data_IF_250283360978
#
_entry.id   IF_250283360978
#
_cell.length_a   1.000
_cell.length_b   1.000
_cell.length_c   1.000
_cell.angle_alpha   90.00
_cell.angle_beta   90.00
_cell.angle_gamma   90.00
#
_symmetry.space_group_name_H-M   'P 1'
#
loop_
_entity.id
_entity.type
_entity.pdbx_description
1 polymer ?
#
# COMPACT_ATOMS: atom_id res chain seq x y z
N UNK A 1 -4.19 7.05 4.49
CA UNK A 1 -4.15 6.21 5.52
C UNK A 1 -4.20 6.96 6.96
N UNK A 2 -5.08 6.08 8.01
CA UNK A 2 -5.50 6.82 9.54
C UNK A 2 -4.86 5.28 10.23
N UNK A 3 -4.10 5.54 11.52
CA UNK A 3 -4.23 4.18 12.33
C UNK A 3 -4.16 4.89 13.78
N UNK A 4 -5.43 3.70 14.10
CA UNK A 4 -5.53 4.07 15.91
C UNK A 4 -5.33 2.75 16.71
N UNK A 5 -4.28 2.96 17.37
CA UNK A 5 -4.08 1.92 18.73
C UNK A 5 -5.01 1.92 19.72
N UNK A 6 -6.01 0.65 19.69
CA UNK A 6 -6.96 0.34 20.22
C UNK A 6 -6.06 -0.32 21.96
N UNK A 7 -4.97 -0.67 22.03
CA UNK A 7 -4.12 -1.24 23.00
C UNK A 7 -2.55 -1.54 22.22
N UNK A 8 -1.93 -1.66 23.14
CA UNK A 8 -0.28 -1.67 22.64
C UNK A 8 0.56 -2.58 23.48
N UNK A 9 -0.42 -2.92 24.36
CA UNK A 9 0.71 -3.99 25.80
C UNK A 9 0.81 -5.51 25.29
N UNK A 10 1.76 -5.73 25.54
CA UNK A 10 1.75 -7.68 25.09
C UNK A 10 1.45 -8.30 26.79
N UNK A 11 1.03 -9.67 26.56
CA UNK A 11 0.57 -10.46 27.56
C UNK A 11 -0.37 -10.56 28.29
N UNK A 12 -0.95 -9.46 28.75
CA UNK A 12 -1.72 -9.26 29.70
C UNK A 12 -2.26 -7.78 30.01
N UNK A 13 -3.04 -7.57 29.97
CA UNK A 13 -3.41 -6.16 30.36
C UNK A 13 -3.32 -5.26 31.72
N UNK A 14 -2.64 -4.31 32.18
CA UNK A 14 -1.93 -3.84 33.15
C UNK A 14 -3.04 -2.68 33.55
N UNK A 15 -2.85 -1.84 34.58
CA UNK A 15 -3.55 -0.85 35.48
C UNK A 15 -3.30 -0.44 36.32
N UNK A 16 -3.44 1.01 36.54
CA UNK A 16 -2.72 1.59 37.89
C UNK A 16 -2.28 2.91 37.18
N UNK A 17 -1.49 3.30 38.29
CA UNK A 17 -0.93 4.77 38.45
C UNK A 17 -0.12 5.32 37.17
N UNK A 18 0.86 3.96 37.23
CA UNK A 18 1.84 4.14 36.50
C UNK A 18 1.53 3.83 34.86
N UNK A 19 0.39 3.73 34.24
CA UNK A 19 0.23 2.96 32.65
C UNK A 19 -0.79 3.52 32.22
N UNK A 20 -0.62 5.17 32.95
CA UNK A 20 -1.81 6.05 32.15
C UNK A 20 -1.09 6.96 31.00
N UNK A 21 -0.46 6.85 30.62
CA UNK A 21 0.53 7.57 29.47
C UNK A 21 0.71 6.74 27.91
N UNK A 22 1.03 5.54 28.15
CA UNK A 22 0.68 4.80 27.57
C UNK A 22 -0.69 3.49 27.02
N UNK A 23 -0.80 3.65 28.34
CA UNK A 23 -2.43 2.52 28.64
C UNK A 23 -1.82 1.49 28.55
N UNK A 24 -3.18 0.38 29.13
CA UNK A 24 -2.86 -0.90 29.71
C UNK A 24 -3.46 -1.90 29.12
N UNK A 25 -4.38 -1.65 27.82
CA UNK A 25 -5.10 -2.61 27.05
C UNK A 25 -4.02 -2.84 26.32
N UNK A 26 -4.23 -4.71 25.99
CA UNK A 26 -3.48 -5.53 25.24
C UNK A 26 -3.90 -5.06 23.40
N UNK A 27 -2.87 -5.13 22.26
CA UNK A 27 -2.86 -4.97 21.01
C UNK A 27 -4.34 -5.21 20.28
N UNK A 28 -4.92 -3.64 19.87
CA UNK A 28 -5.98 -4.09 18.69
C UNK A 28 -4.90 -2.14 17.94
N UNK A 29 -5.28 -2.70 16.69
CA UNK A 29 -4.95 -1.55 15.81
C UNK A 29 -6.48 -1.03 14.69
N UNK A 30 -6.94 0.28 14.62
CA UNK A 30 -7.76 0.11 13.74
C UNK A 30 -6.78 0.95 12.50
N UNK A 31 -7.20 0.48 10.89
CA UNK A 31 -6.52 1.43 10.06
C UNK A 31 -8.24 1.53 9.49
N UNK A 32 -8.26 2.87 8.87
CA UNK A 32 -9.32 3.77 8.38
C UNK A 32 -8.31 4.10 7.10
N UNK A 33 -8.78 3.72 5.80
CA UNK A 33 -8.26 4.04 4.42
C UNK A 33 -8.90 5.35 4.13
N UNK A 34 -8.86 5.97 3.18
CA UNK A 34 -9.18 7.29 2.29
C UNK A 34 -10.41 7.61 1.55
N UNK A 35 -11.24 5.66 1.69
CA UNK A 35 -12.78 5.69 1.15
C UNK A 35 -13.75 5.69 2.40
N UNK A 36 -12.93 5.61 3.55
CA UNK A 36 -13.65 5.18 5.10
C UNK A 36 -13.85 3.05 5.46
N UNK A 37 -12.77 3.06 4.71
CA UNK A 37 -12.83 1.47 4.86
C UNK A 37 -12.01 1.45 6.18
N UNK A 38 -12.83 0.23 7.16
CA UNK A 38 -12.13 0.36 8.36
C UNK A 38 -11.60 -1.67 8.60
N UNK A 39 -10.33 -1.89 9.13
CA UNK A 39 -9.79 -2.51 8.77
C UNK A 39 -8.95 -2.57 10.36
N UNK A 40 -9.40 -3.40 11.26
CA UNK A 40 -9.03 -4.58 12.30
C UNK A 40 -7.83 -5.11 12.43
N UNK A 41 -6.47 -5.02 13.23
CA UNK A 41 -5.67 -5.80 13.18
C UNK A 41 -5.90 -6.18 14.88
N UNK A 42 -5.88 -7.36 15.35
CA UNK A 42 -6.04 -8.04 16.37
C UNK A 42 -7.07 -7.51 17.33
N UNK A 43 -7.39 -8.27 18.41
CA UNK A 43 -8.61 -8.33 19.41
C UNK A 43 -8.78 -8.22 20.82
N UNK A 44 -7.17 -8.17 21.44
CA UNK A 44 -7.12 -7.54 22.68
C UNK A 44 -7.71 -6.60 23.50
N UNK A 45 -8.19 -6.66 24.50
CA UNK A 45 -8.46 -5.35 25.20
C UNK A 45 -8.91 -4.19 25.05
N UNK A 46 -7.85 -3.94 24.39
CA UNK A 46 -7.78 -2.78 23.52
C UNK A 46 -9.19 -2.49 22.21
N UNK A 47 -9.46 -3.22 21.84
CA UNK A 47 -10.31 -3.07 21.00
C UNK A 47 -11.58 -2.70 21.32
N UNK A 48 -12.21 -1.95 22.73
CA UNK A 48 -12.95 -1.56 23.30
C UNK A 48 -12.47 0.34 23.28
N UNK A 49 -11.45 0.09 22.86
CA UNK A 49 -11.10 1.70 22.80
C UNK A 49 -11.34 2.14 20.95
N UNK A 50 -11.71 1.22 20.73
CA UNK A 50 -12.03 1.14 18.97
C UNK A 50 -13.13 1.50 18.13
N UNK A 51 -14.08 1.42 20.04
CA UNK A 51 -15.45 1.07 18.83
C UNK A 51 -15.85 2.60 18.57
N UNK A 52 -15.66 3.46 19.37
CA UNK A 52 -16.16 5.49 18.71
C UNK A 52 -16.07 5.33 17.40
N UNK A 53 -14.99 4.38 16.56
CA UNK A 53 -14.00 4.91 15.36
C UNK A 53 -14.85 3.98 14.30
N UNK A 54 -15.45 3.04 14.51
CA UNK A 54 -16.24 1.67 13.65
C UNK A 54 -17.08 2.04 12.75
N UNK A 55 -17.48 3.54 12.92
CA UNK A 55 -18.73 3.95 11.38
C UNK A 55 -20.17 3.33 12.10
N UNK A 56 -20.84 3.62 11.31
CA UNK A 56 -22.30 3.34 11.34
C UNK A 56 -22.82 1.58 11.61
N UNK A 57 -23.90 1.22 11.90
CA UNK A 57 -23.67 -0.20 12.43
C UNK A 57 -23.61 -0.95 11.02
N UNK A 58 -23.76 -0.54 9.88
CA UNK A 58 -23.70 -1.17 8.16
C UNK A 58 -22.78 -0.95 7.73
N UNK A 59 -22.10 -0.41 8.14
CA UNK A 59 -20.02 -0.34 7.65
C UNK A 59 -19.94 -1.89 7.90
N UNK A 60 -19.28 -2.15 6.69
CA UNK A 60 -18.47 -3.41 6.55
C UNK A 60 -17.38 -3.56 7.59
N UNK A 61 -16.62 -4.69 8.32
CA UNK A 61 -15.83 -4.15 9.01
C UNK A 61 -14.70 -5.93 8.66
N UNK A 62 -13.63 -5.51 8.42
CA UNK A 62 -12.63 -7.04 8.54
C UNK A 62 -11.57 -6.72 9.74
N UNK A 63 -11.55 -7.88 10.18
CA UNK A 63 -10.94 -8.27 11.37
C UNK A 63 -9.47 -9.54 10.69
N UNK A 64 -8.56 -9.02 11.47
CA UNK A 64 -7.25 -9.76 11.33
C UNK A 64 -6.68 -10.14 12.53
N UNK A 65 -6.45 -10.89 12.59
CA UNK A 65 -5.55 -12.03 13.19
C UNK A 65 -4.14 -12.24 13.03
N UNK A 66 -3.20 -12.09 14.25
CA UNK A 66 -1.91 -12.08 13.79
C UNK A 66 -1.54 -13.62 14.36
N UNK A 67 -1.91 -13.95 15.51
CA UNK A 67 -2.54 -15.43 16.06
C UNK A 67 -3.18 -15.63 17.06
N UNK A 68 -3.55 -16.48 17.74
CA UNK A 68 -4.49 -16.52 18.85
C UNK A 68 -3.85 -16.58 20.45
N UNK A 69 -3.39 -16.02 20.64
CA UNK A 69 -3.25 -15.77 21.55
C UNK A 69 -3.95 -15.00 22.89
N UNK A 70 -4.41 -14.97 24.15
CA UNK A 70 -5.55 -14.61 24.59
C UNK A 70 -5.65 -13.44 24.39
N UNK A 71 -4.24 -12.23 24.68
CA UNK A 71 -4.07 -11.50 25.13
C UNK A 71 -4.12 -10.24 22.78
N UNK A 72 -4.56 -11.29 22.46
CA UNK A 72 -4.64 -11.09 20.95
C UNK A 72 -6.26 -11.13 20.93
N UNK A 73 -6.80 -11.77 21.60
CA UNK A 73 -8.38 -12.05 21.83
C UNK A 73 -9.32 -11.73 22.81
N UNK A 74 -9.02 -11.06 23.94
CA UNK A 74 -9.20 -10.73 25.05
C UNK A 74 -10.38 -9.91 24.71
N UNK A 75 -10.75 -9.08 23.83
CA UNK A 75 -11.70 -8.06 23.47
C UNK A 75 -12.85 -8.33 22.99
N UNK A 76 -12.66 -9.51 21.96
CA UNK A 76 -12.93 -10.03 21.11
C UNK A 76 -14.98 -10.63 21.23
N UNK A 77 -14.62 -12.01 22.48
CA UNK A 77 -16.01 -11.97 23.01
C UNK A 77 -17.13 -10.80 23.91
N UNK A 78 -16.49 -9.52 23.92
CA UNK A 78 -17.79 -8.68 24.57
C UNK A 78 -17.53 -7.50 23.68
N UNK A 79 -17.06 -7.85 22.01
CA UNK A 79 -17.11 -7.04 20.98
C UNK A 79 -18.58 -6.78 20.59
N UNK A 80 -19.06 -5.48 20.77
CA UNK A 80 -20.47 -5.33 19.79
C UNK A 80 -20.49 -5.57 18.78
N UNK A 81 -19.56 -5.27 17.90
CA UNK A 81 -20.05 -5.58 16.24
C UNK A 81 -20.18 -6.91 16.20
N UNK A 82 -20.18 -8.11 16.99
CA UNK A 82 -20.17 -9.13 17.06
C UNK A 82 -22.12 -9.81 17.16
N UNK A 83 -22.87 -8.83 17.77
CA UNK A 83 -23.67 -9.03 17.87
C UNK A 83 -24.76 -8.24 17.53
N UNK A 84 -24.66 -7.11 16.41
CA UNK A 84 -24.98 -6.07 15.70
C UNK A 84 -25.73 -7.18 14.96
N UNK A 85 -27.10 -6.92 14.80
CA UNK A 85 -28.02 -7.97 13.62
C UNK A 85 -27.62 -6.75 12.26
N UNK A 86 -27.22 -7.49 11.12
CA UNK A 86 -27.07 -6.81 9.52
C UNK A 86 -25.60 -6.23 9.45
N UNK A 87 -24.92 -6.20 10.05
CA UNK A 87 -23.11 -5.54 10.48
C UNK A 87 -22.31 -6.91 9.49
N UNK A 88 -22.18 -6.93 8.40
CA UNK A 88 -20.82 -7.67 7.50
C UNK A 88 -19.25 -7.35 8.47
N UNK A 89 -19.06 -8.70 8.95
CA UNK A 89 -17.94 -8.75 9.69
C UNK A 89 -17.08 -9.68 9.08
N UNK A 90 -15.96 -9.56 8.97
CA UNK A 90 -15.22 -10.32 8.42
C UNK A 90 -13.90 -10.69 9.28
N UNK A 91 -14.05 -12.19 9.42
CA UNK A 91 -12.55 -12.33 10.60
C UNK A 91 -11.67 -13.27 9.81
N UNK A 92 -10.50 -12.82 10.13
CA UNK A 92 -9.26 -13.75 8.89
C UNK A 92 -8.05 -14.24 10.25
N UNK A 93 -7.59 -15.19 10.66
CA UNK A 93 -6.76 -15.61 11.12
C UNK A 93 -5.54 -16.28 10.30
N UNK A 94 -4.47 -16.88 10.83
CA UNK A 94 -3.82 -17.84 10.60
C UNK A 94 -4.07 -19.44 10.62
N UNK A 95 -2.91 -19.77 9.86
CA UNK A 95 -3.86 -21.14 10.02
C UNK A 95 -2.48 -22.39 9.48
N UNK A 96 -2.65 -23.34 10.21
CA UNK A 96 -1.16 -23.98 10.10
C UNK A 96 -1.00 -25.37 8.85
N UNK A 97 -0.03 -25.53 8.65
CA UNK A 97 -0.09 -26.57 7.57
C UNK A 97 -1.11 -27.75 7.43
N UNK A 98 -1.39 -28.39 9.01
CA UNK A 98 -1.85 -29.27 9.19
C UNK A 98 -3.47 -28.84 8.96
N UNK A 99 -4.32 -27.63 9.02
CA UNK A 99 -5.42 -26.89 8.44
C UNK A 99 -6.23 -26.67 10.13
N UNK A 100 -5.42 -27.06 11.12
CA UNK A 100 -6.24 -27.14 12.53
C UNK A 100 -5.27 -26.28 13.53
N UNK A 101 -5.94 -25.03 14.50
CA UNK A 101 -7.26 -24.84 14.33
C UNK A 101 -7.35 -23.97 13.02
N UNK A 102 -8.16 -23.97 12.65
CA UNK A 102 -8.39 -23.28 11.62
C UNK A 102 -9.35 -21.89 12.26
N UNK A 103 -9.32 -20.36 11.84
CA UNK A 103 -10.03 -19.45 12.56
C UNK A 103 -11.27 -19.88 13.19
N UNK A 104 -12.43 -20.59 12.78
CA UNK A 104 -13.65 -20.53 13.17
C UNK A 104 -13.84 -21.36 14.65
N UNK A 105 -12.56 -22.62 14.78
CA UNK A 105 -12.00 -23.21 15.47
C UNK A 105 -11.41 -22.74 16.34
N UNK A 106 -10.58 -21.92 16.55
CA UNK A 106 -9.66 -21.00 17.10
C UNK A 106 -10.95 -19.96 18.21
N UNK A 107 -11.86 -18.93 17.24
CA UNK A 107 -12.72 -18.19 18.04
C UNK A 107 -13.90 -18.85 18.63
N UNK A 108 -14.63 -19.93 18.02
CA UNK A 108 -15.53 -20.64 18.69
C UNK A 108 -14.98 -21.80 19.84
N UNK A 109 -13.80 -21.52 19.91
CA UNK A 109 -13.26 -21.95 21.61
C UNK A 109 -13.59 -21.10 22.40
N UNK A 110 -12.99 -19.77 21.99
CA UNK A 110 -13.49 -19.12 23.39
C UNK A 110 -14.78 -18.11 23.12
N UNK A 111 -15.10 -17.85 22.04
CA UNK A 111 -16.52 -17.08 22.46
C UNK A 111 -17.66 -18.19 22.26
N UNK A 112 -18.12 -18.60 23.41
CA UNK A 112 -18.93 -19.34 23.73
C UNK A 112 -18.93 -20.56 25.06
N UNK A 113 -19.68 -21.57 25.48
CA UNK A 113 -19.06 -21.76 26.83
C UNK A 113 -18.00 -22.54 26.93
N UNK A 114 -17.34 -23.02 27.78
CA UNK A 114 -17.49 -22.40 29.41
C UNK A 114 -17.36 -20.98 29.69
N UNK A 115 -16.62 -20.33 28.59
CA UNK A 115 -16.17 -18.54 28.72
C UNK A 115 -17.10 -17.64 28.80
N UNK A 116 -17.83 -18.02 27.55
CA UNK A 116 -18.65 -17.07 27.35
C UNK A 116 -19.80 -17.20 27.01
N UNK A 117 -21.40 -16.58 27.41
CA UNK A 117 -22.27 -17.02 27.84
C UNK A 117 -23.09 -17.39 26.26
N UNK A 118 -22.69 -16.61 25.22
CA UNK A 118 -22.80 -16.67 23.84
C UNK A 118 -21.91 -17.04 23.01
N UNK A 119 -22.60 -18.39 21.90
CA UNK A 119 -21.64 -18.81 21.18
C UNK A 119 -21.74 -18.45 20.14
N UNK A 120 -20.48 -18.28 19.54
CA UNK A 120 -20.33 -17.69 18.42
C UNK A 120 -20.48 -17.78 16.98
N UNK A 121 -21.32 -18.74 17.05
CA UNK A 121 -22.99 -19.64 16.39
C UNK A 121 -23.82 -18.74 16.63
N UNK A 122 -24.15 -18.19 17.44
CA UNK A 122 -25.40 -17.26 17.83
C UNK A 122 -24.70 -15.80 17.25
N UNK A 123 -23.53 -15.39 16.84
CA UNK A 123 -23.46 -13.95 16.71
C UNK A 123 -25.01 -13.13 15.83
N UNK A 124 -24.65 -12.27 16.13
CA UNK A 124 -25.62 -11.37 15.70
C UNK A 124 -25.17 -10.33 14.21
N UNK A 125 -23.92 -10.10 13.75
CA UNK A 125 -23.13 -10.25 12.63
C UNK A 125 -23.01 -10.95 11.35
N UNK A 126 -23.43 -10.99 10.27
CA UNK A 126 -22.94 -11.67 8.89
C UNK A 126 -21.62 -12.09 9.42
N UNK A 127 -21.24 -12.87 9.83
CA UNK A 127 -19.81 -13.14 9.57
C UNK A 127 -19.38 -14.07 8.34
N UNK A 128 -18.08 -13.71 8.27
CA UNK A 128 -17.46 -14.34 7.02
C UNK A 128 -15.68 -14.83 7.54
N UNK A 129 -16.11 -16.14 7.93
CA UNK A 129 -14.84 -16.30 8.34
C UNK A 129 -13.49 -16.95 6.76
N UNK A 130 -12.58 -16.41 7.11
CA UNK A 130 -11.44 -16.76 6.50
C UNK A 130 -10.13 -16.90 6.95
N UNK A 131 -9.20 -17.83 6.04
CA UNK A 131 -7.38 -17.89 6.57
C UNK A 131 -6.92 -17.72 5.92
N UNK A 132 -5.40 -17.67 6.68
CA UNK A 132 -4.17 -17.02 6.16
C UNK A 132 -2.92 -18.26 5.84
N UNK A 133 -2.18 -19.06 5.47
CA UNK A 133 -1.46 -19.89 5.78
C UNK A 133 -0.24 -20.11 6.47
N UNK A 134 0.04 -20.39 7.43
CA UNK A 134 1.53 -19.88 8.14
C UNK A 134 2.45 -20.67 7.24
N UNK A 135 2.36 -21.49 6.52
CA UNK A 135 3.24 -21.52 5.55
C UNK A 135 4.19 -20.49 4.72
N UNK A 136 3.07 -19.55 4.16
CA UNK A 136 3.92 -19.09 2.63
C UNK A 136 2.85 -17.27 3.09
N UNK A 137 1.96 -17.36 3.89
CA UNK A 137 0.99 -16.09 3.70
C UNK A 137 -0.08 -15.97 2.73
N UNK A 138 -0.55 -16.87 2.70
CA UNK A 138 -1.22 -16.95 1.48
C UNK A 138 -3.01 -17.12 1.79
N UNK A 139 -3.69 -16.46 1.08
CA UNK A 139 -5.04 -16.89 1.39
C UNK A 139 -5.51 -18.00 1.78
N UNK A 140 -6.38 -18.86 1.50
CA UNK A 140 -6.58 -20.24 2.02
C UNK A 140 -8.10 -19.66 1.20
N UNK A 141 -7.91 -21.15 0.17
CA UNK A 141 -9.29 -20.80 -0.52
C UNK A 141 -8.63 -20.94 -1.96
N UNK A 142 -9.96 -20.82 -2.83
CA UNK A 142 -9.64 -21.55 -4.48
C UNK A 142 -10.55 -19.99 -5.20
N UNK A 143 -9.27 -20.02 -5.96
CA UNK A 143 -7.99 -19.73 -6.20
C UNK A 143 -6.94 -18.93 -4.76
N UNK A 144 -5.63 -19.73 -4.79
CA UNK A 144 -5.04 -19.29 -3.61
C UNK A 144 -5.02 -17.62 -3.84
N UNK A 145 -5.08 -16.93 -3.23
CA UNK A 145 -4.38 -15.25 -2.88
C UNK A 145 -2.99 -14.93 -2.36
N UNK A 146 -2.35 -14.27 -2.55
CA UNK A 146 -1.71 -12.98 -1.94
C UNK A 146 -1.82 -12.50 -1.70
N UNK A 147 -3.19 -11.61 -1.87
CA UNK A 147 -3.93 -10.33 -1.46
C UNK A 147 -5.17 -10.03 -1.43
N UNK A 148 -5.98 -9.60 -0.64
CA UNK A 148 -7.18 -9.34 -0.38
C UNK A 148 -7.00 -7.87 -0.40
N UNK A 149 -8.31 -7.27 -1.04
CA UNK A 149 -8.86 -6.08 -1.36
C UNK A 149 -9.83 -5.65 -0.09
N UNK A 150 -9.86 -4.71 0.55
CA UNK A 150 -10.72 -4.16 1.13
C UNK A 150 -10.88 -2.47 1.12
N UNK A 151 -12.18 -2.81 0.25
CA UNK A 151 -11.82 -1.04 -0.60
C UNK A 151 -10.72 -0.83 -1.50
N UNK A 152 -10.34 0.55 -1.26
CA UNK A 152 -9.35 0.56 -1.57
C UNK A 152 -7.71 0.50 -1.11
N UNK A 153 -7.79 -0.70 -0.03
CA UNK A 153 -6.61 -0.91 0.74
C UNK A 153 -6.20 -2.33 0.23
N UNK A 154 -5.06 -2.76 0.30
CA UNK A 154 -4.39 -4.01 -0.44
C UNK A 154 -3.89 -4.27 0.81
N UNK A 155 -4.26 -5.56 1.43
CA UNK A 155 -4.05 -6.78 2.50
C UNK A 155 -3.32 -7.39 2.06
N UNK A 156 -1.62 -7.67 2.87
CA UNK A 156 -1.09 -8.96 2.84
C UNK A 156 -0.88 -9.46 3.97
N UNK A 157 -0.41 -10.78 4.07
CA UNK A 157 0.38 -11.56 4.96
C UNK A 157 1.69 -11.96 4.96
N UNK A 158 2.61 -11.95 6.08
CA UNK A 158 3.97 -12.88 6.23
C UNK A 158 3.62 -13.50 6.90
N UNK A 159 4.14 -14.91 7.32
CA UNK A 159 4.75 -15.61 8.43
C UNK A 159 5.96 -15.49 8.89
N UNK A 160 5.57 -14.92 10.38
CA UNK A 160 7.08 -14.69 11.59
C UNK A 160 7.28 -15.38 12.51
N UNK A 161 8.36 -15.70 12.97
CA UNK A 161 8.76 -16.49 13.87
C UNK A 161 8.20 -16.11 15.34
N UNK A 162 7.36 -16.59 15.45
CA UNK A 162 7.12 -17.09 16.89
C UNK A 162 6.55 -18.66 17.37
N UNK A 163 6.45 -18.66 18.43
CA UNK A 163 6.24 -20.20 19.06
C UNK A 163 4.28 -20.27 18.78
N UNK A 164 4.20 -21.45 18.10
CA UNK A 164 2.67 -21.72 17.56
C UNK A 164 2.71 -20.95 15.98
N UNK A 165 3.53 -20.13 15.58
CA UNK A 165 2.94 -19.04 14.14
C UNK A 165 2.42 -18.11 14.30
N UNK A 166 3.05 -16.68 14.31
CA UNK A 166 2.14 -15.62 13.76
C UNK A 166 2.46 -15.06 12.40
N UNK A 167 1.53 -14.11 11.94
CA UNK A 167 1.44 -13.55 11.15
C UNK A 167 2.00 -11.99 11.00
N UNK A 168 2.88 -11.36 10.15
CA UNK A 168 3.13 -9.98 10.29
C UNK A 168 1.99 -9.72 9.03
N UNK A 169 1.05 -8.32 9.26
CA UNK A 169 0.22 -7.64 8.25
C UNK A 169 0.70 -6.45 7.17
N UNK A 170 0.71 -6.82 6.17
CA UNK A 170 1.05 -5.22 5.49
C UNK A 170 -0.04 -4.86 4.98
N UNK A 171 -0.46 -3.44 4.72
CA UNK A 171 -1.28 -2.74 4.36
C UNK A 171 -1.52 -1.75 3.63
N UNK A 172 -1.54 -1.47 2.26
CA UNK A 172 -0.71 -0.45 1.31
C UNK A 172 -2.13 0.10 0.90
N UNK A 173 -1.87 1.23 0.56
CA UNK A 173 -3.45 2.47 0.42
C UNK A 173 -2.67 3.31 -0.80
N UNK A 174 -3.01 2.95 -2.25
CA UNK A 174 -2.66 3.47 -3.48
C UNK A 174 -3.16 4.70 -3.84
N UNK A 175 -4.21 5.36 -2.93
CA UNK A 175 -4.76 6.64 -3.06
C UNK A 175 -3.70 7.70 -2.14
N UNK A 176 -3.30 6.76 -1.06
CA UNK A 176 -2.59 8.15 -0.48
C UNK A 176 -0.75 7.58 -0.29
N UNK A 177 -0.98 6.35 -1.25
CA UNK A 177 0.58 5.71 -1.28
C UNK A 177 1.08 5.52 0.49
N UNK A 178 0.38 5.44 1.08
CA UNK A 178 0.90 4.71 2.32
C UNK A 178 0.67 3.35 2.73
N UNK A 179 1.65 2.78 3.37
CA UNK A 179 2.08 1.47 3.50
C UNK A 179 2.64 1.25 4.48
N UNK A 180 1.65 0.56 5.47
CA UNK A 180 2.44 0.11 6.83
C UNK A 180 2.42 -1.39 6.88
N UNK A 181 3.40 -1.67 7.85
CA UNK A 181 3.73 -3.47 8.36
C UNK A 181 3.39 -3.36 9.46
N UNK A 182 2.39 -4.04 10.38
CA UNK A 182 2.53 -4.65 11.85
C UNK A 182 3.28 -6.01 11.98
N UNK A 183 3.88 -6.27 13.34
CA UNK A 183 4.43 -7.19 12.79
C UNK A 183 4.85 -7.55 14.62
N UNK A 184 3.65 -7.88 15.79
CA UNK A 184 3.72 -8.21 16.83
C UNK A 184 4.71 -9.30 17.28
N UNK A 185 4.33 -10.10 18.16
CA UNK A 185 4.95 -11.53 18.49
C UNK A 185 5.74 -11.73 17.28
N UNK A 186 7.03 -11.27 17.20
CA UNK A 186 8.49 -11.86 16.65
C UNK A 186 9.43 -11.88 17.03
N UNK A 187 9.86 -13.24 16.52
CA UNK A 187 11.73 -13.23 17.03
C UNK A 187 12.58 -13.30 16.24
N UNK A 188 12.78 -12.30 16.04
CA UNK A 188 14.23 -12.01 15.06
C UNK A 188 15.16 -12.45 15.68
N UNK A 189 15.96 -12.46 16.69
CA UNK A 189 16.76 -13.49 16.96
C UNK A 189 16.73 -15.03 16.73
N UNK A 190 15.46 -15.38 16.33
CA UNK A 190 15.31 -16.83 15.91
C UNK A 190 14.82 -16.68 14.62
N UNK A 191 15.03 -15.58 13.62
CA UNK A 191 14.41 -15.81 12.32
C UNK A 191 15.73 -15.79 11.34
N UNK A 192 15.72 -16.75 11.09
CA UNK A 192 16.91 -17.33 9.96
C UNK A 192 17.30 -16.34 8.86
N UNK A 193 18.50 -16.43 8.00
CA UNK A 193 18.89 -15.19 6.84
C UNK A 193 18.28 -14.77 6.16
N UNK A 194 17.45 -16.14 5.68
CA UNK A 194 16.38 -16.34 4.10
C UNK A 194 14.85 -15.59 5.07
N UNK A 195 14.67 -15.76 5.80
CA UNK A 195 13.39 -15.85 6.48
C UNK A 195 13.26 -13.95 6.86
N UNK A 196 14.76 -13.39 6.97
CA UNK A 196 14.57 -11.80 7.41
C UNK A 196 14.83 -11.02 5.89
N UNK A 197 15.42 -11.66 5.07
CA UNK A 197 15.47 -11.35 3.51
C UNK A 197 14.04 -11.14 2.85
N UNK A 198 13.07 -12.17 3.47
CA UNK A 198 12.38 -12.32 2.82
C UNK A 198 10.91 -11.34 3.47
N UNK A 199 11.25 -11.05 4.96
CA UNK A 199 10.54 -10.00 5.95
C UNK A 199 11.11 -8.66 5.42
N UNK A 200 12.12 -8.34 5.23
CA UNK A 200 13.07 -7.26 4.69
C UNK A 200 12.26 -7.12 2.87
N UNK A 201 11.68 -7.65 2.21
CA UNK A 201 11.16 -7.58 1.03
C UNK A 201 9.97 -7.17 1.54
N UNK A 202 9.06 -7.83 1.59
CA UNK A 202 7.69 -8.14 2.26
C UNK A 202 7.88 -6.29 2.93
N UNK A 203 8.48 -5.64 3.90
CA UNK A 203 8.95 -4.33 3.87
C UNK A 203 8.46 -3.39 2.97
N UNK A 204 9.91 -3.88 2.15
CA UNK A 204 10.45 -2.61 1.06
C UNK A 204 9.43 -2.69 0.04
N UNK A 205 8.76 -4.23 -0.59
CA UNK A 205 7.88 -4.14 -1.38
C UNK A 205 6.42 -4.34 -1.35
N UNK A 206 5.06 -4.73 -2.50
CA UNK A 206 5.65 -3.91 -3.65
C UNK A 206 5.81 -2.22 -3.67
N UNK A 207 5.72 -1.43 -2.55
CA UNK A 207 6.14 0.02 -3.00
C UNK A 207 6.57 0.25 -1.34
N UNK A 208 7.48 1.59 -1.46
CA UNK A 208 8.11 2.21 -0.32
C UNK A 208 7.33 1.88 1.18
N UNK A 209 8.09 1.68 2.37
CA UNK A 209 7.19 1.50 3.75
C UNK A 209 6.86 3.06 4.41
N UNK A 210 5.60 3.46 4.85
CA UNK A 210 5.74 4.53 5.26
C UNK A 210 5.73 4.59 6.74
N UNK A 211 5.15 3.13 7.39
CA UNK A 211 5.53 2.74 9.22
C UNK A 211 5.49 1.37 9.70
N UNK A 212 6.62 1.32 10.16
CA UNK A 212 6.52 0.23 10.70
C UNK A 212 6.43 -0.08 11.64
N UNK A 213 5.49 -0.95 12.45
CA UNK A 213 4.88 -0.44 13.79
C UNK A 213 5.46 -2.46 13.85
N UNK A 214 6.25 -2.68 14.91
CA UNK A 214 6.44 -3.89 15.32
C UNK A 214 6.92 -4.11 17.00
N UNK A 215 6.99 -5.30 17.40
CA UNK A 215 7.33 -5.55 18.86
C UNK A 215 8.42 -5.12 19.12
N UNK A 216 8.65 -4.62 20.40
CA UNK A 216 9.44 -4.24 21.32
C UNK A 216 9.41 -4.48 22.65
N UNK A 217 9.39 -5.90 23.04
CA UNK A 217 8.80 -6.11 24.19
C UNK A 217 9.96 -6.40 25.21
N UNK A 218 11.07 -6.79 24.65
CA UNK A 218 12.06 -6.54 25.21
C UNK A 218 13.33 -5.35 24.88
N UNK A 219 14.68 -5.25 25.92
CA UNK A 219 15.24 -4.55 25.56
C UNK A 219 16.72 -5.57 24.95
N UNK A 220 18.04 -5.71 24.51
CA UNK A 220 18.66 -6.42 23.76
C UNK A 220 19.80 -6.67 25.20
N UNK A 221 19.51 -5.88 26.21
CA UNK A 221 20.17 -6.59 27.59
C UNK A 221 19.21 -7.77 28.11
N UNK A 222 17.97 -7.76 28.11
CA UNK A 222 17.28 -8.52 28.48
C UNK A 222 16.93 -10.10 27.81
N UNK A 223 17.12 -9.58 26.17
CA UNK A 223 16.94 -10.98 25.30
C UNK A 223 17.52 -12.45 26.05
N UNK A 224 18.69 -12.79 26.45
CA UNK A 224 19.61 -13.61 26.47
C UNK A 224 18.74 -14.33 27.76
N UNK A 225 17.60 -13.90 28.77
CA UNK A 225 17.10 -14.50 29.55
C UNK A 225 15.51 -15.10 28.87
N UNK A 226 15.61 -14.65 27.54
CA UNK A 226 13.93 -14.98 27.16
C UNK A 226 13.73 -15.29 25.83
N UNK A 227 14.85 -15.88 24.86
CA UNK A 227 15.67 -16.81 24.49
C UNK A 227 14.24 -17.70 23.92
N UNK A 228 13.38 -18.21 23.02
CA UNK A 228 12.15 -19.21 22.37
C UNK A 228 10.80 -18.24 22.75
N UNK A 229 10.71 -17.05 23.56
CA UNK A 229 9.42 -16.92 24.00
C UNK A 229 8.55 -15.96 23.17
N UNK A 230 9.46 -15.63 21.83
CA UNK A 230 9.02 -15.13 20.94
C UNK A 230 8.77 -13.75 20.39
N UNK A 231 9.56 -13.19 21.18
CA UNK A 231 9.58 -11.24 20.76
C UNK A 231 10.96 -10.66 20.47
N UNK A 232 11.07 -9.73 19.93
CA UNK A 232 11.83 -8.98 19.68
C UNK A 232 12.09 -8.07 20.60
N UNK A 233 13.73 -7.43 20.02
CA UNK A 233 14.41 -6.39 20.70
C UNK A 233 14.00 -5.25 20.17
N UNK A 234 13.65 -3.74 21.55
CA UNK A 234 13.63 -1.78 20.42
C UNK A 234 14.77 -2.17 19.75
N UNK A 235 15.95 -2.62 19.94
CA UNK A 235 17.33 -2.55 19.11
C UNK A 235 17.05 -3.17 17.56
N UNK A 236 16.32 -4.03 17.88
CA UNK A 236 15.98 -4.67 16.30
C UNK A 236 14.77 -3.91 15.48
N UNK A 237 13.80 -3.74 16.54
CA UNK A 237 12.67 -2.73 15.67
C UNK A 237 13.43 -1.21 15.25
N UNK A 238 14.30 -0.78 15.85
CA UNK A 238 15.55 0.19 15.23
C UNK A 238 15.85 0.41 13.52
N UNK A 239 16.95 -1.08 13.87
CA UNK A 239 18.01 -1.85 12.97
C UNK A 239 16.97 -1.76 11.66
N UNK A 240 15.59 -2.93 11.69
CA UNK A 240 14.64 -3.07 10.53
C UNK A 240 14.19 -1.81 10.06
N UNK A 241 13.54 -1.09 11.00
CA UNK A 241 12.85 0.22 10.74
C UNK A 241 13.98 0.89 9.84
N UNK A 242 15.15 1.00 10.35
CA UNK A 242 16.46 2.04 9.24
C UNK A 242 16.36 1.13 7.98
N UNK A 243 16.68 0.06 8.32
CA UNK A 243 17.08 -0.82 6.58
C UNK A 243 15.63 -1.01 5.68
N UNK A 244 14.64 -0.90 6.10
CA UNK A 244 13.28 -1.03 5.34
C UNK A 244 13.12 0.66 4.74
N UNK A 245 13.84 1.95 5.46
CA UNK A 245 13.59 2.77 5.10
C UNK A 245 12.15 3.32 5.20
N UNK A 246 11.88 2.80 6.82
CA UNK A 246 10.51 3.43 6.90
C UNK A 246 10.59 4.90 7.62
N UNK A 247 9.63 5.97 7.16
CA UNK A 247 9.26 7.15 7.80
C UNK A 247 8.75 7.19 9.35
N UNK A 248 8.13 6.11 9.67
CA UNK A 248 8.03 5.81 10.63
C UNK A 248 8.46 4.68 11.88
N UNK A 249 9.16 4.37 12.31
CA UNK A 249 9.43 3.31 13.11
C UNK A 249 8.75 2.97 14.62
N UNK A 250 7.60 2.30 14.72
CA UNK A 250 7.04 2.49 15.79
C UNK A 250 7.25 0.99 16.97
N UNK A 251 7.58 1.61 17.97
CA UNK A 251 7.82 0.01 18.88
C UNK A 251 6.39 0.05 19.79
N UNK A 252 5.92 -1.29 19.62
CA UNK A 252 4.79 -1.92 19.82
C UNK A 252 4.70 -3.39 20.94
N UNK A 253 3.96 -3.69 21.63
CA UNK A 253 3.85 -4.79 22.73
C UNK A 253 4.24 -4.58 23.61
N UNK A 254 4.37 -3.41 23.97
CA UNK A 254 5.22 -3.30 25.66
C UNK A 254 4.68 -4.31 26.20
N UNK A 255 6.04 -4.65 27.40
CA UNK A 255 6.24 -5.78 28.40
C UNK A 255 5.05 -5.63 29.64
N UNK A 256 4.31 -6.08 30.49
CA UNK A 256 3.56 -5.57 31.60
C UNK A 256 4.13 -5.02 32.18
N UNK A 257 5.37 -5.33 32.63
CA UNK A 257 5.93 -4.58 33.87
C UNK A 257 6.69 -3.31 33.40
N UNK A 258 6.63 -2.82 31.84
CA UNK A 258 7.03 -1.39 31.89
C UNK A 258 5.88 -0.37 32.12
N UNK A 259 6.29 0.70 33.29
CA UNK A 259 5.46 1.52 33.41
C UNK A 259 5.66 2.53 32.58
N UNK A 260 4.86 3.72 32.43
CA UNK A 260 5.17 5.07 31.81
C UNK A 260 6.62 5.63 31.59
N UNK A 261 7.00 5.70 32.64
CA UNK A 261 8.64 6.05 33.27
C UNK A 261 9.59 5.14 32.31
N UNK A 262 9.56 4.07 32.27
CA UNK A 262 10.44 3.29 31.46
C UNK A 262 10.07 2.97 30.20
N UNK A 263 8.78 3.08 29.53
CA UNK A 263 8.25 2.89 28.26
C UNK A 263 8.73 4.97 27.99
N UNK A 264 8.81 6.06 28.42
CA UNK A 264 9.65 7.18 27.85
C UNK A 264 11.09 7.08 27.90
N UNK A 265 11.94 6.66 28.86
CA UNK A 265 13.56 5.88 28.81
C UNK A 265 13.79 5.22 27.11
N UNK A 266 12.66 3.87 27.54
CA UNK A 266 12.78 3.18 26.07
C UNK A 266 12.49 3.89 25.02
N UNK A 267 11.70 4.62 24.70
CA UNK A 267 10.68 5.78 23.49
C UNK A 267 12.57 6.48 23.25
N UNK A 268 13.13 7.18 24.17
CA UNK A 268 13.91 7.99 23.73
C UNK A 268 15.35 6.66 23.42
N UNK A 269 15.64 5.56 24.26
CA UNK A 269 16.77 4.91 23.45
C UNK A 269 16.48 4.71 21.83
N UNK A 270 14.85 4.01 21.67
CA UNK A 270 14.75 4.23 20.27
C UNK A 270 14.95 5.12 19.30
N UNK A 271 14.88 6.76 19.69
CA UNK A 271 15.36 7.24 18.96
C UNK A 271 16.55 7.73 19.21
N UNK A 272 17.43 7.38 19.74
CA UNK A 272 19.04 7.28 19.54
C UNK A 272 19.29 6.36 18.91
N UNK A 273 18.96 5.14 18.87
CA UNK A 273 19.40 3.67 18.11
C UNK A 273 19.27 4.37 16.65
N UNK A 274 17.86 4.94 16.31
CA UNK A 274 17.85 4.75 14.91
C UNK A 274 18.62 6.44 14.26
N UNK A 275 18.89 7.52 15.28
CA UNK A 275 19.78 8.52 15.04
C UNK A 275 21.05 7.86 14.94
N UNK A 276 21.46 7.12 15.41
CA UNK A 276 22.78 6.37 15.52
C UNK A 276 23.10 5.76 13.99
N UNK A 277 22.23 5.44 13.60
CA UNK A 277 22.34 4.42 12.41
C UNK A 277 22.08 5.60 10.91
N UNK A 278 22.13 6.92 11.29
CA UNK A 278 22.16 8.02 10.40
C UNK A 278 20.68 8.29 9.54
N UNK A 279 19.46 7.76 9.93
CA UNK A 279 18.09 7.72 9.84
C UNK A 279 17.26 8.93 10.44
N UNK A 280 16.57 9.60 9.85
CA UNK A 280 15.80 10.84 10.59
C UNK A 280 14.35 10.25 11.16
N UNK A 281 14.12 9.22 10.47
CA UNK A 281 12.75 8.41 10.64
C UNK A 281 11.70 9.39 11.89
N UNK A 282 11.07 9.41 11.87
CA UNK A 282 10.43 9.82 13.06
C UNK A 282 9.86 7.93 13.84
N UNK A 283 10.01 8.48 15.72
CA UNK A 283 10.28 7.16 16.19
C UNK A 283 9.29 7.38 17.66
N UNK A 284 8.63 6.37 17.67
CA UNK A 284 8.01 6.52 18.99
C UNK A 284 7.29 4.74 19.32
N UNK A 285 7.29 4.55 20.70
CA UNK A 285 6.22 3.31 21.40
C UNK A 285 4.77 3.80 21.32
N UNK A 286 4.17 3.17 20.48
CA UNK A 286 2.48 3.05 20.63
C UNK A 286 2.05 3.59 21.48
N UNK A 287 1.03 4.17 21.94
CA UNK A 287 0.20 4.74 23.24
C UNK A 287 -1.10 4.35 22.68
N UNK A 288 -2.14 3.79 23.68
CA UNK A 288 -3.09 3.46 23.74
C UNK A 288 -4.25 4.78 23.30
N UNK A 289 -4.98 4.67 22.20
CA UNK A 289 -5.78 5.60 21.82
C UNK A 289 -5.45 6.73 20.99
N UNK A 290 -3.71 6.50 21.13
CA UNK A 290 -2.66 7.53 19.82
C UNK A 290 -3.33 7.29 18.10
N UNK A 291 -3.69 8.30 17.85
CA UNK A 291 -4.06 8.37 16.40
C UNK A 291 -2.63 8.87 15.54
N UNK A 292 -2.50 8.26 14.42
CA UNK A 292 -1.24 9.03 13.32
C UNK A 292 -2.08 8.79 11.82
N UNK A 293 -2.02 10.10 11.28
CA UNK A 293 -2.64 10.17 9.85
C UNK A 293 -1.18 9.62 8.99
N UNK A 294 -0.86 8.90 7.86
CA UNK A 294 -0.06 7.95 7.24
C UNK A 294 -0.13 8.39 5.82
N UNK A 295 0.97 8.77 5.19
CA UNK A 295 1.12 9.69 4.26
C UNK A 295 2.56 9.24 3.78
N UNK A 296 2.03 8.47 1.71
CA UNK A 296 3.68 7.73 1.84
C UNK A 296 4.31 8.89 1.03
N UNK A 297 5.67 8.68 0.79
CA UNK A 297 6.33 9.77 0.34
C UNK A 297 6.09 9.83 -1.44
N UNK A 298 6.09 10.85 -2.24
CA UNK A 298 5.89 10.70 -3.25
C UNK A 298 7.39 9.80 -4.13
N UNK A 299 7.42 8.68 -5.09
CA UNK A 299 8.64 8.62 -5.51
C UNK A 299 8.64 9.49 -7.00
N UNK A 300 9.74 10.57 -7.13
CA UNK A 300 10.00 11.22 -8.43
C UNK A 300 9.69 10.37 -9.79
N UNK A 301 10.13 9.25 -9.65
CA UNK A 301 9.93 8.09 -11.08
C UNK A 301 8.18 7.88 -11.23
N UNK A 302 7.90 7.41 -10.03
CA UNK A 302 6.34 6.64 -10.08
C UNK A 302 5.64 8.29 -10.44
N UNK A 303 5.76 9.30 -9.75
CA UNK A 303 5.11 10.74 -10.09
C UNK A 303 5.28 10.76 -11.91
N UNK A 304 7.03 11.27 -12.13
CA UNK A 304 6.63 10.86 -13.48
C UNK A 304 6.27 10.33 -14.76
N UNK A 305 6.07 9.01 -14.15
CA UNK A 305 5.78 7.78 -14.65
C UNK A 305 3.61 8.05 -14.68
N UNK A 306 3.36 8.26 -13.52
CA UNK A 306 1.64 8.75 -13.61
C UNK A 306 1.28 9.90 -14.20
N UNK A 307 2.04 11.04 -14.16
CA UNK A 307 2.10 12.77 -15.07
C UNK A 307 2.18 12.14 -16.98
N UNK A 308 2.96 11.15 -17.37
CA UNK A 308 3.35 10.98 -18.50
C UNK A 308 1.73 10.11 -19.09
N UNK A 309 1.58 8.99 -17.96
CA UNK A 309 0.44 8.33 -18.35
C UNK A 309 -1.50 9.63 -18.15
N UNK A 310 -1.06 10.35 -17.29
CA UNK A 310 -2.45 11.36 -17.63
C UNK A 310 -2.15 11.80 -18.89
N UNK A 311 -1.15 12.05 -19.74
CA UNK A 311 -1.22 12.82 -20.90
C UNK A 311 -1.56 12.01 -21.75
N UNK A 312 -1.37 10.47 -21.32
CA UNK A 312 -1.37 9.79 -22.77
C UNK A 312 -3.51 9.80 -22.47
N UNK A 313 -4.07 9.30 -21.05
CA UNK A 313 -5.34 9.37 -21.46
C UNK A 313 -5.92 10.22 -21.35
N UNK A 314 -5.43 11.72 -21.02
CA UNK A 314 -6.20 12.64 -22.34
C UNK A 314 -6.25 12.58 -23.86
N UNK A 315 -5.07 12.29 -24.07
CA UNK A 315 -5.41 12.10 -25.39
C UNK A 315 -6.40 11.20 -26.20
N UNK A 316 -6.30 10.35 -25.19
CA UNK A 316 -7.60 8.96 -25.25
C UNK A 316 -8.59 9.85 -25.19
N UNK A 317 -9.14 10.65 -24.22
CA UNK A 317 -10.18 11.38 -24.43
C UNK A 317 -10.58 12.15 -24.96
N UNK A 318 -9.94 12.81 -25.79
CA UNK A 318 -10.00 13.82 -27.15
C UNK A 318 -10.46 12.84 -27.93
N UNK A 319 -9.72 11.30 -28.38
CA UNK A 319 -10.08 10.78 -29.35
C UNK A 319 -11.83 10.64 -29.34
N UNK A 320 -12.39 9.84 -27.93
CA UNK A 320 -13.68 9.71 -27.72
C UNK A 320 -14.35 10.97 -28.05
N UNK A 321 -13.76 11.92 -27.74
CA UNK A 321 -14.60 13.19 -28.35
C UNK A 321 -14.73 13.91 -29.90
N UNK A 322 -13.90 13.07 -30.93
CA UNK A 322 -13.80 12.96 -32.09
C UNK A 322 -12.76 13.87 -32.74
N UNK A 323 -11.91 13.59 -32.17
CA UNK A 323 -10.39 14.33 -32.54
C UNK A 323 -9.51 12.80 -32.94
N UNK A 324 -9.79 11.31 -33.73
CA UNK A 324 -9.24 10.97 -33.80
C UNK A 324 -7.79 10.85 -34.51
N UNK A 325 -7.43 11.57 -35.22
CA UNK A 325 -6.57 12.56 -36.12
C UNK A 325 -5.12 12.88 -35.19
N UNK A 326 -5.66 12.99 -33.50
CA UNK A 326 -4.67 13.75 -33.34
C UNK A 326 -3.43 12.98 -32.81
N UNK A 327 -2.07 12.65 -32.84
CA UNK A 327 -1.10 11.78 -32.56
C UNK A 327 -0.04 12.17 -31.60
N UNK A 328 0.15 11.13 -31.56
CA UNK A 328 1.75 11.47 -30.07
C UNK A 328 2.75 10.94 -30.85
N UNK A 329 3.88 11.53 -30.37
CA UNK A 329 5.48 11.59 -30.58
C UNK A 329 5.97 11.19 -29.36
N UNK A 330 6.45 10.31 -29.07
CA UNK A 330 6.57 9.79 -27.60
C UNK A 330 8.24 9.76 -27.97
N UNK A 331 8.97 9.92 -27.14
CA UNK A 331 10.57 10.12 -27.09
C UNK A 331 11.28 9.89 -25.44
N UNK A 332 12.32 9.89 -25.82
CA UNK A 332 12.98 9.25 -23.93
C UNK A 332 14.42 10.53 -24.58
N UNK A 333 14.48 11.99 -23.12
CA UNK A 333 15.78 12.40 -23.26
C UNK A 333 17.24 12.15 -23.18
N UNK A 334 17.61 13.05 -23.64
CA UNK A 334 19.15 13.15 -23.92
C UNK A 334 19.52 12.44 -22.70
N UNK A 335 19.32 12.09 -21.65
CA UNK A 335 20.06 12.08 -20.59
C UNK A 335 19.58 10.50 -20.11
N UNK A 336 18.61 10.03 -20.88
CA UNK A 336 17.24 8.61 -20.32
C UNK A 336 16.66 8.82 -19.05
N UNK A 337 16.39 10.26 -18.74
CA UNK A 337 15.94 10.17 -17.68
C UNK A 337 14.32 10.65 -17.79
N UNK A 338 13.89 11.28 -18.19
CA UNK A 338 12.68 11.93 -18.93
C UNK A 338 12.10 11.17 -19.98
N UNK A 339 10.80 10.73 -20.14
CA UNK A 339 9.72 10.76 -21.36
C UNK A 339 9.13 11.96 -21.50
N UNK A 340 9.02 12.10 -22.98
CA UNK A 340 8.36 12.64 -23.35
C UNK A 340 7.63 12.86 -24.52
N UNK A 341 6.37 13.28 -24.72
CA UNK A 341 5.36 13.30 -25.71
C UNK A 341 5.08 14.35 -26.15
N UNK A 342 5.46 14.52 -27.78
CA UNK A 342 4.54 15.87 -28.47
C UNK A 342 3.33 15.26 -28.82
N UNK A 343 2.43 15.91 -29.02
CA UNK A 343 0.93 16.23 -29.45
C UNK A 343 1.25 16.88 -30.40
N UNK A 344 0.32 16.14 -31.72
CA UNK A 344 -0.07 16.70 -33.03
C UNK A 344 -1.07 16.56 -33.79
N UNK A 345 -0.97 16.75 -34.90
CA UNK A 345 -2.27 16.06 -36.08
C UNK A 345 -1.35 15.09 -37.38
N UNK A 346 -2.24 14.10 -37.47
CA UNK A 346 -1.94 13.27 -38.57
C UNK A 346 -0.99 13.89 -39.51
N UNK A 347 -1.09 15.15 -40.22
CA UNK A 347 -0.79 15.61 -41.38
C UNK A 347 0.73 16.33 -41.12
N UNK A 348 1.14 16.41 -40.04
CA UNK A 348 2.47 16.51 -38.96
C UNK A 348 3.34 15.28 -38.48
N UNK A 349 2.86 14.04 -38.81
CA UNK A 349 3.33 12.39 -38.67
C UNK A 349 4.02 12.19 -40.00
N UNK A 350 5.40 11.32 -40.13
CA UNK A 350 6.03 11.00 -41.01
C UNK A 350 4.87 9.95 -41.52
N UNK A 351 5.00 9.64 -42.75
CA UNK A 351 3.84 8.80 -44.01
C UNK A 351 5.02 7.44 -44.11
N UNK A 352 5.91 7.35 -43.35
CA UNK A 352 7.20 6.09 -43.21
C UNK A 352 7.31 5.60 -41.90
N UNK A 353 7.03 6.27 -40.89
CA UNK A 353 6.87 6.14 -39.37
C UNK A 353 5.97 7.21 -38.51
N UNK A 354 4.75 6.56 -38.28
CA UNK A 354 3.57 7.07 -37.73
C UNK A 354 3.53 7.73 -36.10
N UNK A 355 5.03 7.54 -35.63
CA UNK A 355 5.29 7.94 -34.09
C UNK A 355 6.16 9.10 -34.56
N UNK A 356 6.66 9.71 -35.21
CA UNK A 356 8.17 10.44 -35.61
C UNK A 356 7.00 12.06 -36.26
N UNK A 357 7.27 12.76 -35.53
CA UNK A 357 7.19 14.32 -35.55
C UNK A 357 7.72 14.49 -37.20
N UNK A 358 7.59 15.04 -37.74
CA UNK A 358 8.04 16.17 -39.31
C UNK A 358 8.43 17.27 -38.85
N UNK A 359 8.00 18.25 -38.07
CA UNK A 359 8.39 19.28 -38.00
C UNK A 359 7.83 19.80 -36.57
N UNK A 360 8.53 19.62 -35.30
CA UNK A 360 8.39 19.62 -33.91
C UNK A 360 8.31 21.56 -33.56
N UNK A 361 8.30 22.17 -34.46
CA UNK A 361 8.22 23.16 -34.41
C UNK A 361 6.67 23.95 -34.41
N UNK A 362 6.22 23.35 -35.56
CA UNK A 362 4.63 23.61 -36.22
C UNK A 362 3.97 22.80 -35.52
N UNK A 363 2.57 23.52 -35.17
CA UNK A 363 1.62 22.70 -34.54
C UNK A 363 1.66 21.68 -33.94
N UNK A 364 2.44 21.71 -32.62
CA UNK A 364 3.07 20.65 -31.43
C UNK A 364 3.22 21.31 -30.78
N UNK A 365 2.67 20.40 -29.70
CA UNK A 365 2.99 20.75 -28.23
C UNK A 365 3.68 19.37 -27.30
N UNK A 366 4.44 19.77 -26.62
CA UNK A 366 5.48 18.75 -25.90
C UNK A 366 5.39 18.82 -24.64
N UNK A 367 4.88 18.17 -24.16
CA UNK A 367 5.08 17.22 -22.68
C UNK A 367 6.33 16.77 -21.94
N UNK A 368 6.68 16.71 -21.35
CA UNK A 368 8.13 16.37 -20.86
C UNK A 368 7.44 16.01 -19.13
N UNK A 369 8.29 14.61 -18.45
CA UNK A 369 8.25 14.04 -17.44
C UNK A 369 8.85 15.31 -16.23
N UNK A 370 9.90 15.47 -17.16
CA UNK A 370 10.93 16.85 -16.09
C UNK A 370 10.32 17.69 -15.63
N UNK A 371 8.92 18.18 -16.28
CA UNK A 371 8.41 19.29 -15.73
C UNK A 371 7.23 18.64 -14.45
N UNK A 372 7.06 17.80 -14.59
CA UNK A 372 5.92 17.54 -13.81
C UNK A 372 4.85 17.82 -14.10
N UNK A 373 3.69 18.17 -12.80
CA UNK A 373 2.63 18.14 -12.88
C UNK A 373 2.42 19.74 -14.26
N UNK A 374 3.04 20.25 -14.36
CA UNK A 374 3.00 21.47 -15.30
C UNK A 374 2.58 21.10 -16.72
N UNK A 375 1.58 20.34 -17.29
CA UNK A 375 1.20 19.81 -18.21
C UNK A 375 1.24 20.90 -19.43
N UNK A 376 2.43 20.49 -20.29
CA UNK A 376 2.19 22.02 -21.81
C UNK A 376 2.43 23.32 -21.09
N UNK A 377 2.97 23.41 -20.11
CA UNK A 377 3.42 24.99 -19.07
C UNK A 377 1.74 25.12 -18.66
N UNK A 378 1.37 25.03 -18.41
CA UNK A 378 0.15 24.97 -17.87
C UNK A 378 0.02 24.99 -15.77
N UNK A 379 0.28 26.43 -15.78
CA UNK A 379 0.60 26.70 -14.13
C UNK A 379 -0.35 25.97 -13.54
N UNK A 380 -1.97 26.05 -13.78
CA UNK A 380 -3.00 26.32 -13.27
C UNK A 380 -4.03 24.58 -13.82
N UNK A 381 -2.84 23.47 -13.84
CA UNK A 381 -3.88 21.77 -14.58
C UNK A 381 -2.37 20.96 -13.51
N UNK A 382 -2.46 21.24 -11.87
CA UNK A 382 -1.66 20.21 -11.34
C UNK A 382 -2.95 19.19 -10.79
N UNK A 383 -4.04 19.83 -10.42
CA UNK A 383 -4.86 18.82 -10.07
C UNK A 383 -5.82 18.31 -10.95
N UNK A 384 -5.85 18.43 -12.45
CA UNK A 384 -6.89 18.30 -13.28
C UNK A 384 -7.38 16.77 -13.54
N UNK A 385 -8.34 16.16 -13.22
CA UNK A 385 -8.70 15.37 -13.73
C UNK A 385 -8.23 15.21 -15.71
N UNK A 386 -8.24 14.15 -16.13
CA UNK A 386 -8.33 13.59 -17.07
C UNK A 386 -9.25 14.41 -18.15
N UNK A 387 -10.40 14.34 -18.20
CA UNK A 387 -11.43 15.05 -18.85
C UNK A 387 -11.16 16.79 -18.71
N UNK A 388 -10.80 17.02 -17.66
CA UNK A 388 -10.35 18.69 -17.39
C UNK A 388 -9.38 19.27 -18.38
N UNK A 389 -8.21 18.19 -18.36
CA UNK A 389 -7.05 18.17 -19.00
C UNK A 389 -7.81 18.11 -20.30
N UNK A 390 -8.14 17.64 -20.66
CA UNK A 390 -8.82 17.04 -22.32
C UNK A 390 -9.70 18.46 -22.99
N UNK A 391 -10.41 19.20 -22.16
CA UNK A 391 -11.35 20.34 -22.01
C UNK A 391 -10.37 21.50 -22.39
N UNK A 392 -9.18 22.03 -21.23
CA UNK A 392 -8.39 22.73 -21.48
C UNK A 392 -7.21 22.68 -22.20
N UNK A 393 -7.13 21.29 -23.39
CA UNK A 393 -6.13 20.88 -24.54
C UNK A 393 -7.24 21.41 -25.51
N UNK A 394 -8.69 21.19 -25.78
CA UNK A 394 -9.19 21.96 -26.56
C UNK A 394 -9.26 23.74 -27.01
N UNK A 395 -9.47 23.94 -25.56
CA UNK A 395 -9.31 25.67 -25.74
C UNK A 395 -8.20 26.22 -26.04
N UNK A 396 -6.66 25.85 -25.51
CA UNK A 396 -5.86 26.36 -25.48
C UNK A 396 -4.93 25.97 -26.63
N UNK A 397 -5.30 24.66 -27.43
CA UNK A 397 -4.37 24.60 -28.83
C UNK A 397 -5.45 24.36 -29.59
N UNK A 398 -6.57 25.29 -30.48
CA UNK A 398 -7.50 25.52 -31.37
C UNK A 398 -6.69 25.15 -32.16
N UNK A 399 -5.64 24.99 -33.26
CA UNK A 399 -5.16 25.01 -34.58
C UNK A 399 -5.17 23.29 -34.38
N UNK A 400 -4.27 22.68 -33.36
CA UNK A 400 -4.16 21.51 -33.38
C UNK A 400 -5.18 20.89 -33.17
N UNK A 401 -6.34 21.18 -32.40
CA UNK A 401 -7.38 20.85 -32.23
C UNK A 401 -8.44 20.23 -33.64
N UNK A 402 -8.48 21.35 -34.32
CA UNK A 402 -8.70 22.26 -35.56
C UNK A 402 -8.39 20.82 -36.82
N UNK A 403 -6.96 20.69 -36.32
CA UNK A 403 -6.56 19.69 -37.44
C UNK A 403 -6.46 18.15 -37.06
N UNK A 404 -6.57 17.89 -35.89
CA UNK A 404 -7.04 16.65 -35.25
C UNK A 404 -8.16 16.32 -35.25
N UNK A 405 -9.23 17.00 -35.66
CA UNK A 405 -10.86 16.55 -35.98
C UNK A 405 -10.80 15.80 -36.92
N UNK A 406 -12.13 14.42 -36.88
CA UNK A 406 -12.13 13.40 -37.66
C UNK A 406 -12.04 11.88 -36.89
N UNK A 407 -12.54 11.29 -37.58
CA UNK A 407 -12.60 10.09 -37.73
C UNK A 407 -11.51 8.83 -37.80
N UNK A 408 -10.58 8.18 -37.27
CA UNK A 408 -9.42 7.46 -37.75
C UNK A 408 -9.61 6.57 -36.40
N UNK A 409 -10.24 5.24 -36.70
CA UNK A 409 -10.62 4.18 -36.19
C UNK A 409 -9.33 3.21 -35.71
N UNK A 410 -8.28 3.12 -36.91
CA UNK A 410 -7.39 2.28 -37.05
C UNK A 410 -6.14 3.10 -35.90
N UNK A 411 -6.00 4.19 -35.95
CA UNK A 411 -4.97 4.64 -34.93
C UNK A 411 -5.43 4.83 -33.52
N UNK A 412 -6.80 5.03 -33.40
CA UNK A 412 -7.79 5.15 -31.89
C UNK A 412 -7.49 3.79 -31.27
N UNK A 413 -7.63 2.40 -32.15
CA UNK A 413 -7.81 1.13 -31.72
C UNK A 413 -5.93 0.86 -31.18
N UNK A 414 -4.98 1.73 -31.97
CA UNK A 414 -3.36 1.43 -31.83
C UNK A 414 -3.73 1.76 -30.42
N UNK A 415 -4.14 3.46 -30.25
CA UNK A 415 -3.59 4.43 -29.36
C UNK A 415 -4.45 3.62 -27.76
N UNK A 416 -5.46 2.96 -28.01
CA UNK A 416 -6.08 1.79 -26.98
C UNK A 416 -5.00 1.01 -26.24
N UNK A 417 -4.30 1.29 -26.99
CA UNK A 417 -3.36 -0.07 -26.26
C UNK A 417 -1.98 0.47 -25.31
N UNK A 418 -1.71 1.33 -25.96
CA UNK A 418 -0.55 2.64 -25.68
C UNK A 418 -1.36 3.02 -24.16
N UNK A 419 -2.61 3.20 -24.07
CA UNK A 419 -3.12 3.33 -22.67
C UNK A 419 -2.81 2.14 -21.84
N UNK A 420 -3.51 1.19 -22.34
CA UNK A 420 -3.15 0.12 -21.29
C UNK A 420 -1.90 -0.23 -20.88
N UNK A 421 -0.54 -0.51 -22.10
CA UNK A 421 0.31 -0.58 -21.41
C UNK A 421 1.18 0.30 -20.18
N UNK A 422 0.72 2.12 -20.63
CA UNK A 422 1.11 2.98 -19.87
C UNK A 422 0.02 2.80 -18.08
N UNK A 423 -1.16 2.40 -18.58
CA UNK A 423 -1.55 1.61 -17.36
C UNK A 423 -0.97 0.69 -16.37
N UNK A 424 0.14 -0.01 -16.97
CA UNK A 424 0.86 -1.31 -16.46
C UNK A 424 2.37 -0.93 -15.99
N UNK A 425 3.01 0.23 -16.30
CA UNK A 425 3.76 0.87 -16.00
C UNK A 425 4.81 1.03 -17.39
N UNK A 426 4.67 1.06 -18.68
CA UNK A 426 5.25 0.55 -19.51
C UNK A 426 4.78 1.96 -20.82
N UNK A 427 6.05 2.90 -20.89
CA UNK A 427 5.85 4.16 -22.21
C UNK A 427 6.48 3.48 -23.07
N UNK A 428 5.66 3.94 -24.05
CA UNK A 428 6.60 3.66 -25.80
C UNK A 428 7.76 5.11 -25.55
N UNK A 429 8.49 4.88 -27.08
CA UNK A 429 9.19 5.72 -27.18
C UNK A 429 9.49 5.25 -29.27
N UNK A 430 9.44 6.35 -29.75
CA UNK A 430 9.47 6.34 -31.18
C UNK A 430 11.42 6.43 -31.50
N UNK A 431 11.78 7.45 -30.67
CA UNK A 431 13.24 8.03 -30.48
C UNK A 431 13.69 8.33 -29.19
N UNK A 432 15.35 8.06 -29.39
CA UNK A 432 16.54 8.14 -27.97
C UNK A 432 17.83 8.76 -28.49
N UNK A 433 18.44 9.75 -28.04
CA UNK A 433 19.78 9.77 -28.55
C UNK A 433 20.68 8.77 -28.44
N UNK A 434 20.51 7.32 -28.44
CA UNK A 434 21.54 6.41 -27.75
C UNK A 434 21.06 5.22 -28.53
N UNK A 435 19.79 4.87 -29.14
CA UNK A 435 19.79 3.91 -29.73
C UNK A 435 20.10 3.91 -31.11
N UNK A 436 20.29 3.15 -31.97
CA UNK A 436 20.96 3.15 -32.95
C UNK A 436 20.14 2.37 -33.76
N UNK A 437 19.84 1.13 -33.59
CA UNK A 437 19.28 0.09 -33.75
C UNK A 437 17.47 -0.44 -33.28
N UNK A 438 16.55 0.36 -33.69
CA UNK A 438 14.87 0.44 -33.16
C UNK A 438 14.17 -0.60 -34.02
N UNK A 439 13.48 -1.76 -33.90
CA UNK A 439 12.81 -2.38 -34.31
C UNK A 439 11.74 -1.64 -35.62
N UNK A 440 11.76 -2.11 -36.42
CA UNK A 440 11.44 -1.68 -37.56
C UNK A 440 9.82 -1.83 -37.38
N UNK A 441 9.09 -2.95 -36.74
CA UNK A 441 7.85 -3.12 -36.69
C UNK A 441 7.20 -2.90 -35.53
N UNK A 442 8.34 -2.34 -34.36
CA UNK A 442 7.56 -2.43 -33.04
C UNK A 442 8.09 -0.89 -32.48
N UNK A 443 7.58 -0.26 -31.31
CA UNK A 443 8.14 0.44 -30.49
C UNK A 443 8.49 0.00 -29.22
N UNK A 444 9.45 0.21 -28.66
CA UNK A 444 10.15 0.02 -27.59
C UNK A 444 9.57 0.69 -27.01
N UNK A 445 9.59 -0.02 -25.03
CA UNK A 445 9.25 0.53 -23.98
C UNK A 445 10.04 1.00 -22.64
N UNK A 446 9.94 1.43 -21.66
CA UNK A 446 10.92 2.22 -20.45
C UNK A 446 10.80 1.04 -19.73
N UNK A 447 9.51 0.56 -19.85
CA UNK A 447 9.36 -0.82 -18.58
C UNK A 447 9.33 -2.05 -18.64
N UNK A 448 8.50 -2.75 -18.68
CA UNK A 448 8.74 -4.42 -19.13
C UNK A 448 9.50 -4.61 -20.42
N UNK A 449 9.48 -3.79 -21.76
CA UNK A 449 10.32 -3.95 -22.70
C UNK A 449 9.46 -4.71 -23.67
N UNK A 450 8.09 -4.72 -23.34
CA UNK A 450 6.98 -4.97 -24.50
C UNK A 450 6.34 -4.19 -25.26
N UNK A 451 6.89 -5.12 -26.63
CA UNK A 451 7.27 -4.59 -28.12
C UNK A 451 5.39 -4.37 -28.41
N UNK A 452 5.25 -2.55 -28.62
CA UNK A 452 4.04 -2.11 -29.24
C UNK A 452 3.97 -2.29 -30.59
N UNK A 453 3.17 -3.13 -31.17
CA UNK A 453 3.48 -2.98 -32.79
C UNK A 453 3.50 -1.27 -33.40
N UNK A 454 4.13 -1.12 -34.66
CA UNK A 454 4.37 0.61 -35.14
C UNK A 454 2.75 1.31 -35.09
N UNK A 455 2.60 2.03 -35.34
CA UNK A 455 1.11 2.62 -34.88
C UNK A 455 1.54 3.26 -36.57
N UNK A 456 -0.36 3.31 -37.15
CA UNK A 456 -0.63 3.60 -38.71
C UNK A 456 0.49 5.04 -38.72
N UNK A 457 0.54 5.54 -39.83
CA UNK A 457 1.53 6.26 -40.37
C UNK A 457 0.28 7.41 -40.32
N UNK A 458 1.38 8.90 -40.65
CA UNK A 458 0.41 10.13 -40.58
C UNK A 458 0.46 10.53 -42.29
N UNK A 459 -0.20 11.80 -42.49
CA UNK A 459 -0.46 12.68 -44.16
C UNK A 459 1.13 13.23 -44.68
N UNK A 460 1.93 13.24 -43.23
CA UNK A 460 2.94 13.99 -43.61
C UNK A 460 3.92 13.94 -44.69
#
# INVERSE_FOLDING_TARGET
MKIIFGGARGSVPVSGAGHTVYGGDTTSLLITGARGERLIIDAGSGLANLLPHLGEADDPLVLLLTHYHLDHLLGLPSFPPLYQKGRRLRVVGPMPAGGHPDTWKALSTLVGEPYWPINLSEAGAALVIGDVSLEDGSWVGEPRRQCLTVGGLEVRAHPVAHPGGCLAWRVDEPATRASLVLATDMEWGRTSPEQRRAFTAFCTQPRPLTALIMDSHFLQEEYAGHVDWGHSTLEEVAAIGVETGADYIIGTHHAPECDDLTLDERAEKLKAEVRAQGSEAMTYLARQSQEQELVGQSNPEEEAHNNARRVLEMVAELHRLGYQRLRIGPGISPSGMYWRCAVTHADNIGSDHGAMVVDENHDTVTYSSAVGKNFFGWEDASDDDTETLARKFVERFPVIVRLGRGDDEEYAAWFTQVVALAREGDLPYAYSDWSEDMDPDHLPTVGSLRPLPMPPPGDG
#
